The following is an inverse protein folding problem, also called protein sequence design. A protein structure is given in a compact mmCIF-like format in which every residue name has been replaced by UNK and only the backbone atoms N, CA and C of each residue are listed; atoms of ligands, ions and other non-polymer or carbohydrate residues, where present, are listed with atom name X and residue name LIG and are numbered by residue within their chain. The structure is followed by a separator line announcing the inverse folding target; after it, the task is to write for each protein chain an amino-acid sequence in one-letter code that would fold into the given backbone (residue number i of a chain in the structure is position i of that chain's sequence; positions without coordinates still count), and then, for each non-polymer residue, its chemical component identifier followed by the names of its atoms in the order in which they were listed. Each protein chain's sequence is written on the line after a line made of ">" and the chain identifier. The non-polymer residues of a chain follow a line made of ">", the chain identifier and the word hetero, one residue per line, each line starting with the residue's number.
data_IF_210477669055
#
_entry.id   IF_210477669055
#
_cell.length_a   1.000
_cell.length_b   1.000
_cell.length_c   1.000
_cell.angle_alpha   90.00
_cell.angle_beta   90.00
_cell.angle_gamma   90.00
#
_symmetry.space_group_name_H-M   'P 1'
#
loop_
_entity.id
_entity.type
_entity.pdbx_description
1 polymer ?
#
# COMPACT_ATOMS: atom_id res chain seq x y z
N UNK A 1 15.16 1.67 -1.46
CA UNK A 1 14.56 1.04 -0.08
C UNK A 1 14.87 -0.12 -0.55
N UNK A 2 13.54 -0.41 -1.61
CA UNK A 2 12.98 -1.78 -1.90
C UNK A 2 14.72 -2.55 -3.06
N UNK A 3 15.35 -1.69 -3.88
CA UNK A 3 16.42 -2.18 -4.31
C UNK A 3 17.40 -2.92 -3.51
N UNK A 4 17.76 -2.25 -2.06
CA UNK A 4 18.52 -3.42 -1.32
C UNK A 4 18.29 -5.21 -1.45
N UNK A 5 19.33 -5.05 -1.39
CA UNK A 5 19.65 -6.75 -1.62
C UNK A 5 18.65 -7.59 -0.38
N UNK A 6 18.98 -7.70 1.04
CA UNK A 6 18.10 -8.28 1.85
C UNK A 6 16.27 -7.64 1.47
N UNK A 7 16.48 -6.98 0.59
CA UNK A 7 15.08 -7.17 0.37
C UNK A 7 14.23 -7.84 -0.64
N UNK A 8 15.29 -8.22 -1.46
CA UNK A 8 14.58 -8.40 -2.69
C UNK A 8 13.68 -9.67 -2.83
N UNK A 9 12.98 -10.60 -2.04
CA UNK A 9 12.66 -11.41 -1.71
C UNK A 9 11.09 -10.97 -0.72
N UNK A 10 10.65 -9.77 -0.68
CA UNK A 10 10.18 -9.20 0.57
C UNK A 10 8.68 -8.73 -0.29
N UNK A 11 7.81 -9.03 0.06
CA UNK A 11 6.71 -8.72 -0.52
C UNK A 11 6.09 -7.79 0.30
N UNK A 12 5.13 -7.08 -0.72
CA UNK A 12 5.23 -5.37 0.06
C UNK A 12 3.95 -5.06 -0.15
N UNK A 13 2.95 -5.07 1.16
CA UNK A 13 1.80 -4.88 1.82
C UNK A 13 1.31 -3.12 2.14
N UNK A 14 0.92 -2.61 1.12
CA UNK A 14 0.81 -1.08 1.18
C UNK A 14 -0.63 -1.07 2.21
N UNK A 15 -0.51 -0.52 3.34
CA UNK A 15 -1.69 -0.27 4.18
C UNK A 15 -2.41 0.52 3.97
N UNK A 16 -3.44 1.23 3.06
CA UNK A 16 -4.18 2.32 2.98
C UNK A 16 -5.34 2.73 4.01
N UNK A 17 -4.48 2.91 5.32
CA UNK A 17 -5.23 3.50 6.37
C UNK A 17 -5.94 4.82 6.30
N UNK A 18 -6.57 4.83 7.44
CA UNK A 18 -7.42 5.87 7.65
C UNK A 18 -8.81 6.19 6.95
N UNK A 19 -9.75 5.33 6.84
CA UNK A 19 -10.66 5.05 5.79
C UNK A 19 -11.97 5.73 6.02
N UNK A 20 -11.69 5.78 7.66
CA UNK A 20 -12.90 6.15 8.61
C UNK A 20 -13.08 7.68 8.16
N UNK A 21 -12.44 8.62 7.73
CA UNK A 21 -12.13 10.01 7.19
C UNK A 21 -12.50 10.50 5.95
N UNK A 22 -13.64 11.55 5.93
CA UNK A 22 -14.47 12.00 4.69
C UNK A 22 -13.75 11.63 3.84
N UNK A 23 -12.35 12.38 3.58
CA UNK A 23 -11.77 12.85 2.38
C UNK A 23 -10.63 11.56 2.29
N UNK A 24 -10.54 10.62 2.97
CA UNK A 24 -9.46 9.49 2.06
C UNK A 24 -9.33 9.26 0.96
N UNK A 25 -8.22 9.21 0.55
CA UNK A 25 -8.27 8.59 -1.17
C UNK A 25 -8.41 6.89 -1.03
N UNK A 26 -9.05 6.57 -1.98
CA UNK A 26 -9.17 5.13 -1.76
C UNK A 26 -7.86 4.05 -2.52
N UNK A 27 -7.83 3.33 -2.33
CA UNK A 27 -6.84 1.96 -3.27
C UNK A 27 -5.90 2.79 -4.05
N UNK A 28 -7.28 3.04 -5.24
CA UNK A 28 -6.82 3.02 -6.45
C UNK A 28 -6.55 4.72 -6.74
N UNK A 29 -6.71 5.74 -6.12
CA UNK A 29 -5.56 6.90 -6.04
C UNK A 29 -4.34 6.82 -5.65
N UNK A 30 -4.49 6.21 -4.16
CA UNK A 30 -3.34 6.02 -3.63
C UNK A 30 -2.23 5.29 -4.32
N UNK A 31 -2.54 4.25 -5.43
CA UNK A 31 -2.01 2.80 -6.14
C UNK A 31 -1.54 4.11 -7.44
N UNK A 32 -2.30 5.03 -7.97
CA UNK A 32 -1.68 6.04 -8.81
C UNK A 32 -0.76 7.35 -8.25
N UNK A 33 -1.17 7.39 -6.99
CA UNK A 33 0.18 8.65 -6.74
C UNK A 33 1.33 7.92 -5.92
N UNK A 34 1.40 6.88 -5.95
CA UNK A 34 2.49 6.04 -5.05
C UNK A 34 3.34 5.47 -6.55
N UNK A 35 2.77 5.52 -7.68
CA UNK A 35 3.57 5.04 -8.90
C UNK A 35 3.09 3.67 -8.56
N UNK A 36 2.35 2.37 -7.94
CA UNK A 36 2.93 1.56 -7.72
C UNK A 36 2.99 0.44 -9.03
N UNK A 37 2.14 0.58 -9.70
CA UNK A 37 2.33 0.08 -11.01
C UNK A 37 3.95 0.11 -11.32
N UNK A 38 4.93 0.64 -11.20
CA UNK A 38 6.16 0.86 -11.37
C UNK A 38 7.23 -0.43 -10.76
N UNK A 39 6.32 -1.08 -9.79
CA UNK A 39 6.84 -2.08 -8.99
C UNK A 39 6.89 -3.29 -9.37
N UNK A 40 8.21 -3.85 -9.96
CA UNK A 40 7.76 -4.88 -11.11
C UNK A 40 8.98 -5.79 -10.42
N UNK A 41 9.56 -5.84 -9.68
CA UNK A 41 10.61 -6.90 -8.36
C UNK A 41 9.74 -7.82 -7.48
N UNK A 42 9.07 -6.99 -7.20
CA UNK A 42 8.27 -7.52 -6.05
C UNK A 42 6.98 -7.78 -5.72
N UNK A 43 5.97 -8.69 -5.60
CA UNK A 43 4.81 -9.09 -5.26
C UNK A 43 4.70 -8.07 -4.39
N UNK A 44 2.89 -7.33 -4.74
CA UNK A 44 2.74 -6.16 -3.80
C UNK A 44 1.28 -5.90 -3.70
N UNK A 45 0.39 -5.64 -2.80
CA UNK A 45 -0.98 -5.22 -2.45
C UNK A 45 -1.39 -4.16 -1.43
N UNK A 46 -2.26 -3.55 -1.92
CA UNK A 46 -3.13 -2.40 -1.42
C UNK A 46 -4.04 -2.95 -0.85
N UNK A 47 -4.08 -2.54 0.82
CA UNK A 47 -5.53 -3.34 1.38
C UNK A 47 -6.06 -2.10 2.00
N UNK A 48 -7.13 -1.77 2.25
CA UNK A 48 -7.84 -0.63 2.65
C UNK A 48 -7.98 -1.11 4.38
N UNK A 49 -8.11 0.17 5.17
CA UNK A 49 -8.07 -0.46 6.63
C UNK A 49 -8.11 0.85 7.53
N UNK A 50 -8.77 0.64 8.47
CA UNK A 50 -9.02 1.87 9.57
C UNK A 50 -8.17 1.26 10.95
N UNK A 51 -7.12 1.71 11.54
CA UNK A 51 -6.61 1.30 12.47
C UNK A 51 -7.38 1.43 13.62
N UNK A 52 -8.27 2.51 13.95
CA UNK A 52 -8.94 2.45 14.76
C UNK A 52 -10.18 1.51 15.06
N UNK A 53 -11.07 1.21 14.34
CA UNK A 53 -11.90 -0.02 13.97
C UNK A 53 -11.39 -1.37 14.00
N UNK A 54 -10.14 -1.74 13.61
CA UNK A 54 -9.28 -2.77 13.28
C UNK A 54 -9.69 -3.50 11.95
N UNK A 55 -10.71 -2.51 10.98
CA UNK A 55 -11.30 -3.16 9.91
C UNK A 55 -9.94 -2.89 8.52
N UNK A 56 -9.64 -4.29 7.88
CA UNK A 56 -8.71 -4.10 7.08
C UNK A 56 -8.61 -5.61 6.65
#
# INVERSE_FOLDING_TARGET
>A
MLAHEELQNAAVLILANKQDMKNSMTASEISSCLTLSSITGHSWHIQACCALTGEG
#
